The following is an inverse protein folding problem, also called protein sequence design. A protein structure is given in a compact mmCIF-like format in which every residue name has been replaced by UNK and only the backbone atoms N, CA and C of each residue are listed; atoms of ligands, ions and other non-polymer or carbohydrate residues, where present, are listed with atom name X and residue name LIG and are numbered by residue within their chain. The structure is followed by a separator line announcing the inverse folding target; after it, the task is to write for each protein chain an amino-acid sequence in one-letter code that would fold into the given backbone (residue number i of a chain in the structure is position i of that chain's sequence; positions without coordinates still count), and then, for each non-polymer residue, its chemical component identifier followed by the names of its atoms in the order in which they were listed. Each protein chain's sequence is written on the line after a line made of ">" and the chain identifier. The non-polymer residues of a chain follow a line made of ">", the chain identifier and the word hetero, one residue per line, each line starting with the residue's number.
data_IF_865209217140
#
_entry.id   IF_865209217140
#
_cell.length_a   1.000
_cell.length_b   1.000
_cell.length_c   1.000
_cell.angle_alpha   90.00
_cell.angle_beta   90.00
_cell.angle_gamma   90.00
#
_symmetry.space_group_name_H-M   'P 1'
#
loop_
_entity.id
_entity.type
_entity.pdbx_description
1 polymer ?
#
# COMPACT_ATOMS: atom_id res chain seq x y z
N UNK A 1 -28.30 -8.74 -5.72
CA UNK A 1 -27.59 -7.97 -6.42
C UNK A 1 -26.52 -7.02 -5.36
N UNK A 2 -26.95 -6.03 -5.08
CA UNK A 2 -26.28 -4.80 -4.50
C UNK A 2 -25.91 -5.13 -3.41
N UNK A 3 -26.07 -6.57 -2.25
CA UNK A 3 -25.47 -7.03 -1.32
C UNK A 3 -24.44 -7.04 -1.91
N UNK A 4 -24.08 -8.23 -2.77
CA UNK A 4 -23.40 -9.15 -3.26
C UNK A 4 -22.36 -7.85 -3.57
N UNK A 5 -22.43 -7.40 -4.66
CA UNK A 5 -21.48 -5.93 -5.10
C UNK A 5 -20.75 -5.36 -4.08
N UNK A 6 -21.35 -4.75 -3.39
CA UNK A 6 -20.85 -4.07 -2.39
C UNK A 6 -19.66 -5.08 -1.47
N UNK A 7 -20.12 -6.03 -0.87
CA UNK A 7 -19.84 -6.76 -0.16
C UNK A 7 -18.33 -7.10 -0.86
N UNK A 8 -18.44 -7.59 -2.45
CA UNK A 8 -16.88 -7.70 -3.45
C UNK A 8 -16.59 -6.18 -3.30
N UNK A 9 -17.43 -4.95 -3.44
CA UNK A 9 -16.22 -3.46 -3.54
C UNK A 9 -15.28 -3.22 -2.36
N UNK A 10 -16.01 -4.25 -0.97
CA UNK A 10 -15.36 -4.02 0.47
C UNK A 10 -14.52 -4.68 0.02
N UNK A 11 -14.12 -5.46 -0.20
CA UNK A 11 -13.14 -6.60 -0.06
C UNK A 11 -11.79 -6.46 -0.36
N UNK A 12 -11.42 -5.32 -0.95
CA UNK A 12 -10.14 -5.21 -1.80
C UNK A 12 -9.61 -4.75 -0.50
N UNK A 13 -8.23 -4.70 -0.28
CA UNK A 13 -6.82 -4.54 0.42
C UNK A 13 -6.12 -3.39 -0.06
N UNK A 14 -6.15 -2.16 0.37
CA UNK A 14 -5.24 -1.37 -0.35
C UNK A 14 -4.16 -1.41 0.06
N UNK A 15 -2.98 -0.93 -0.98
CA UNK A 15 -1.59 -1.13 -0.83
C UNK A 15 -1.07 0.58 -1.01
N UNK A 16 -2.01 1.53 -0.86
CA UNK A 16 -1.27 2.48 -1.53
C UNK A 16 -2.19 3.54 -0.66
N UNK A 17 -2.11 4.53 -0.41
CA UNK A 17 -2.87 5.82 0.16
C UNK A 17 -3.69 6.24 -0.66
N UNK A 18 -3.91 6.03 -2.41
CA UNK A 18 -4.67 6.48 -3.13
C UNK A 18 -5.92 5.31 -3.21
N UNK A 19 -5.15 4.23 -3.01
CA UNK A 19 -6.43 3.17 -2.61
C UNK A 19 -6.67 2.90 -1.68
N UNK A 20 -6.18 3.57 -0.72
CA UNK A 20 -7.05 3.88 1.11
C UNK A 20 -8.33 4.65 0.37
N UNK A 21 -7.81 6.16 -0.59
CA UNK A 21 -9.08 7.13 -0.37
C UNK A 21 -10.17 6.57 -1.50
N UNK A 22 -9.76 5.58 -2.36
CA UNK A 22 -10.93 5.08 -3.66
C UNK A 22 -11.91 3.83 -2.41
N UNK A 23 -11.31 3.44 -1.51
CA UNK A 23 -11.89 2.25 -0.86
C UNK A 23 -13.15 2.95 0.44
N UNK A 24 -12.35 4.14 0.95
CA UNK A 24 -13.46 5.12 1.73
C UNK A 24 -13.90 5.71 0.67
N UNK A 25 -13.94 5.59 -0.22
CA UNK A 25 -15.55 6.43 -1.41
C UNK A 25 -16.35 5.63 -1.55
N UNK A 26 -15.77 4.24 -1.74
CA UNK A 26 -16.39 3.31 -2.38
C UNK A 26 -17.07 2.93 -0.91
N UNK A 27 -16.66 2.65 0.41
CA UNK A 27 -17.35 2.87 1.40
C UNK A 27 -18.09 3.70 1.92
N UNK A 28 -18.14 5.03 0.75
CA UNK A 28 -19.45 5.66 1.66
C UNK A 28 -20.58 5.29 0.84
N UNK A 29 -20.32 5.27 -0.43
CA UNK A 29 -21.60 4.70 -1.74
C UNK A 29 -21.89 3.84 -0.82
N UNK A 30 -21.60 2.66 -0.52
CA UNK A 30 -22.47 1.78 -0.01
C UNK A 30 -22.96 1.89 1.17
N UNK A 31 -22.41 2.51 1.85
CA UNK A 31 -23.37 2.81 3.45
C UNK A 31 -24.49 3.84 2.72
N UNK A 32 -24.40 5.06 2.08
CA UNK A 32 -25.78 5.50 1.75
C UNK A 32 -26.75 4.71 0.94
N UNK A 33 -26.20 3.79 -0.09
CA UNK A 33 -27.00 3.03 -0.84
C UNK A 33 -27.75 2.33 0.34
N UNK A 34 -27.04 1.66 1.44
CA UNK A 34 -27.18 0.61 2.31
C UNK A 34 -28.43 1.22 3.38
N UNK A 35 -28.20 2.65 3.70
CA UNK A 35 -29.63 3.98 4.54
C UNK A 35 -30.83 3.43 3.55
N UNK A 36 -30.71 4.16 2.19
CA UNK A 36 -31.92 4.26 1.57
C UNK A 36 -32.59 2.85 1.55
N UNK A 37 -31.71 1.68 1.44
CA UNK A 37 -32.61 0.02 1.09
C UNK A 37 -32.77 0.01 2.60
N UNK A 38 -32.74 0.07 3.53
CA UNK A 38 -33.20 -0.35 4.94
C UNK A 38 -34.53 -0.48 5.00
N UNK A 39 -35.24 0.75 4.40
CA UNK A 39 -36.43 1.14 4.65
C UNK A 39 -37.52 -0.13 3.55
N UNK A 40 -36.92 -0.41 2.05
CA UNK A 40 -37.32 -1.68 1.10
C UNK A 40 -37.07 -2.82 2.21
N UNK A 41 -35.93 -3.28 2.77
CA UNK A 41 -35.91 -4.32 3.32
C UNK A 41 -36.80 -4.44 4.39
N UNK A 42 -36.92 -3.57 5.23
CA UNK A 42 -38.16 -3.54 6.54
C UNK A 42 -39.37 -4.06 6.20
N UNK A 43 -39.56 -3.23 4.80
CA UNK A 43 -40.79 -3.66 4.43
C UNK A 43 -41.47 -4.62 3.40
N UNK A 44 -40.44 -5.74 3.14
CA UNK A 44 -40.31 -6.68 2.44
C UNK A 44 -40.52 -7.60 3.84
N UNK A 45 -39.64 -7.32 4.26
CA UNK A 45 -39.29 -8.53 6.12
C UNK A 45 -40.94 -8.74 6.53
N UNK A 46 -41.71 -7.42 6.69
CA UNK A 46 -43.37 -7.32 7.50
C UNK A 46 -43.94 -7.91 6.25
N UNK A 47 -44.03 -7.27 4.95
CA UNK A 47 -45.24 -7.94 4.27
C UNK A 47 -44.52 -9.85 4.06
N UNK A 48 -43.19 -10.07 3.79
CA UNK A 48 -43.38 -11.65 4.61
C UNK A 48 -43.81 -12.39 5.54
N UNK A 49 -43.95 -11.33 6.88
CA UNK A 49 -44.09 -11.70 7.85
C UNK A 49 -45.63 -11.92 7.91
N UNK A 50 -46.32 -10.54 7.13
CA UNK A 50 -48.02 -11.13 7.29
C UNK A 50 -48.55 -12.09 6.45
N UNK A 51 -47.71 -12.25 5.41
CA UNK A 51 -48.19 -13.33 4.41
C UNK A 51 -47.99 -14.73 5.26
N UNK A 52 -47.44 -14.51 5.95
CA UNK A 52 -47.03 -16.13 6.84
C UNK A 52 -48.11 -16.27 7.76
N UNK A 53 -48.41 -15.50 8.59
CA UNK A 53 -49.56 -15.19 9.40
C UNK A 53 -50.57 -15.25 8.66
N UNK A 54 -50.60 -14.89 7.45
CA UNK A 54 -52.21 -14.99 6.46
C UNK A 54 -52.33 -16.54 6.09
N UNK A 55 -51.17 -17.24 6.10
CA UNK A 55 -51.39 -18.31 5.30
C UNK A 55 -51.22 -18.55 3.90
N UNK A 56 -51.41 -17.26 3.35
CA UNK A 56 -51.83 -16.70 1.94
C UNK A 56 -50.60 -16.50 1.02
N UNK A 57 -50.32 -17.17 -0.20
CA UNK A 57 -49.13 -17.03 -0.96
C UNK A 57 -48.04 -18.24 -0.59
N UNK A 58 -47.22 -18.48 -1.45
CA UNK A 58 -45.98 -18.58 -1.55
C UNK A 58 -44.60 -18.36 -0.60
N UNK A 59 -44.10 -18.52 0.50
CA UNK A 59 -43.55 -18.10 1.60
C UNK A 59 -41.96 -17.26 0.67
N UNK A 60 -41.57 -16.29 0.87
CA UNK A 60 -40.15 -16.16 0.69
C UNK A 60 -39.43 -16.43 1.52
N UNK A 61 -37.67 -17.49 1.33
CA UNK A 61 -36.91 -17.76 2.16
C UNK A 61 -36.58 -15.87 2.21
N UNK A 62 -36.10 -15.44 3.13
CA UNK A 62 -35.43 -14.28 3.25
C UNK A 62 -34.11 -14.82 3.82
N UNK A 63 -33.86 -16.09 5.13
CA UNK A 63 -32.40 -16.07 5.50
C UNK A 63 -31.33 -15.93 4.87
N UNK A 64 -31.17 -15.93 3.62
CA UNK A 64 -29.67 -15.86 2.68
C UNK A 64 -29.74 -14.53 2.77
N UNK A 65 -30.68 -13.60 2.16
CA UNK A 65 -30.68 -12.32 2.17
C UNK A 65 -30.48 -11.59 3.57
N UNK A 66 -30.77 -11.88 4.66
CA UNK A 66 -30.60 -11.60 6.14
C UNK A 66 -28.80 -11.72 6.39
N UNK A 67 -28.40 -12.66 6.35
CA UNK A 67 -27.32 -13.02 6.42
C UNK A 67 -26.21 -12.55 5.62
N UNK A 68 -26.58 -12.18 4.47
CA UNK A 68 -25.70 -10.89 3.78
C UNK A 68 -26.05 -9.58 4.23
N UNK A 69 -26.89 -9.35 4.21
CA UNK A 69 -26.91 -7.61 4.90
C UNK A 69 -26.27 -7.93 6.36
N UNK A 70 -26.52 -8.48 6.97
CA UNK A 70 -25.83 -8.60 8.34
C UNK A 70 -24.17 -8.46 8.50
N UNK A 71 -23.91 -9.20 7.26
CA UNK A 71 -22.32 -9.33 6.65
C UNK A 71 -21.91 -8.36 6.25
N UNK A 72 -22.41 -7.63 5.47
CA UNK A 72 -22.66 -6.05 4.97
C UNK A 72 -22.84 -5.26 6.25
N UNK A 73 -23.39 -4.68 6.83
CA UNK A 73 -23.47 -3.75 8.22
C UNK A 73 -22.30 -4.34 9.03
N UNK A 74 -21.64 -5.09 9.16
CA UNK A 74 -20.67 -5.80 10.04
C UNK A 74 -19.44 -5.42 9.23
N UNK A 75 -19.22 -5.29 7.62
CA UNK A 75 -18.15 -5.32 7.41
C UNK A 75 -17.80 -3.38 6.88
N UNK A 76 -18.53 -2.75 6.95
CA UNK A 76 -19.38 -1.31 7.33
C UNK A 76 -18.80 -0.95 8.48
N UNK A 77 -19.17 -0.94 9.57
CA UNK A 77 -19.28 -0.78 10.97
C UNK A 77 -17.59 -1.23 11.25
N UNK A 78 -17.13 -1.59 10.76
CA UNK A 78 -15.66 -2.20 10.71
C UNK A 78 -14.47 -1.26 10.08
N UNK A 79 -15.17 -0.63 9.15
CA UNK A 79 -13.86 -0.43 7.71
C UNK A 79 -12.83 0.71 8.53
N UNK A 80 -13.21 1.70 9.95
CA UNK A 80 -12.52 2.80 10.39
C UNK A 80 -11.01 1.98 10.70
N UNK A 81 -11.78 1.14 11.48
CA UNK A 81 -10.39 0.06 12.00
C UNK A 81 -9.84 -0.15 11.06
N UNK A 82 -10.53 -1.23 10.12
CA UNK A 82 -9.91 -1.43 8.79
C UNK A 82 -8.68 -0.59 8.12
N UNK A 83 -9.37 0.71 7.63
CA UNK A 83 -8.67 1.99 7.30
C UNK A 83 -7.03 1.88 8.24
N UNK A 84 -7.39 2.23 9.48
CA UNK A 84 -6.52 2.35 10.24
C UNK A 84 -5.73 1.13 10.25
N UNK A 85 -5.88 0.04 10.09
CA UNK A 85 -4.75 -1.25 10.33
C UNK A 85 -3.82 -1.52 8.86
N UNK A 86 -4.80 -0.52 7.72
CA UNK A 86 -4.00 -0.66 6.66
C UNK A 86 -2.96 0.37 6.68
N UNK A 87 -3.45 1.90 7.08
CA UNK A 87 -2.47 2.60 7.12
C UNK A 87 -1.00 2.11 8.20
N UNK A 88 -1.37 1.63 9.05
CA UNK A 88 -0.28 1.07 10.07
C UNK A 88 0.46 -0.10 9.27
N UNK A 89 0.10 -0.63 8.16
CA UNK A 89 0.50 -1.79 7.97
C UNK A 89 1.38 -1.25 6.74
N UNK A 90 1.11 -0.17 5.87
CA UNK A 90 1.74 0.49 4.59
C UNK A 90 3.24 1.52 5.43
N UNK A 91 2.91 2.04 6.93
CA UNK A 91 3.95 2.37 7.51
C UNK A 91 5.14 1.71 8.19
N UNK A 92 4.45 0.62 8.89
CA UNK A 92 5.02 -1.06 9.14
C UNK A 92 6.25 -1.06 7.50
N UNK A 93 5.58 -1.32 6.43
CA UNK A 93 6.70 -1.40 4.95
C UNK A 93 7.57 -0.41 4.75
N UNK A 94 7.13 0.93 5.12
CA UNK A 94 8.19 1.85 4.47
C UNK A 94 9.38 1.93 5.45
N UNK A 95 8.69 1.80 6.94
CA UNK A 95 10.13 1.91 7.82
C UNK A 95 10.92 0.30 7.96
N UNK A 96 10.00 -0.94 6.75
CA UNK A 96 11.13 -1.86 6.69
C UNK A 96 11.93 -1.84 5.08
N UNK A 97 11.16 -1.17 4.54
CA UNK A 97 12.20 -0.50 3.25
C UNK A 97 13.42 0.65 3.30
N UNK A 98 13.35 1.17 4.53
CA UNK A 98 14.21 2.32 4.73
C UNK A 98 15.43 1.42 5.80
N UNK A 99 14.93 0.40 6.36
CA UNK A 99 15.61 -0.70 6.80
C UNK A 99 16.59 -1.22 6.29
N UNK A 100 16.15 -1.76 4.90
CA UNK A 100 16.69 -2.31 4.05
C UNK A 100 17.81 -1.94 3.10
N UNK A 101 16.98 -0.40 2.79
CA UNK A 101 17.83 0.32 1.88
C UNK A 101 19.29 1.19 2.67
N UNK A 102 19.42 1.21 4.11
CA UNK A 102 19.97 1.36 4.91
C UNK A 102 21.06 0.12 4.93
N UNK A 103 20.45 -0.70 5.09
CA UNK A 103 22.04 -2.22 5.17
C UNK A 103 22.40 -1.77 3.28
N UNK A 104 21.43 -1.36 2.24
CA UNK A 104 22.50 -1.56 1.08
C UNK A 104 22.95 -0.74 0.60
N UNK A 105 22.81 0.43 1.51
CA UNK A 105 23.87 2.02 1.75
C UNK A 105 25.06 1.96 2.06
N UNK A 106 24.92 1.11 3.13
CA UNK A 106 25.71 0.31 3.97
C UNK A 106 27.30 -0.31 3.05
N UNK A 107 26.55 -1.71 2.01
CA UNK A 107 26.81 -2.58 1.58
C UNK A 107 27.78 -1.95 0.16
N UNK A 108 27.11 -0.85 -0.33
CA UNK A 108 27.39 -0.11 -0.93
C UNK A 108 28.84 0.36 -1.12
N UNK A 109 28.42 1.54 -0.47
CA UNK A 109 29.80 2.18 0.68
C UNK A 109 30.92 1.18 1.60
N UNK A 110 31.21 -0.09 1.49
CA UNK A 110 31.86 -1.03 2.17
C UNK A 110 32.62 -1.42 0.49
N UNK A 111 31.75 -1.54 -0.65
CA UNK A 111 32.30 -2.48 -1.72
C UNK A 111 33.23 -1.21 -2.60
N UNK A 112 32.34 0.41 -2.53
CA UNK A 112 33.62 1.30 -3.39
C UNK A 112 34.73 1.74 -2.27
N UNK A 113 34.51 1.81 -1.17
CA UNK A 113 35.63 1.77 -0.10
C UNK A 113 36.73 1.14 -0.53
N UNK A 114 36.76 -0.46 -0.83
CA UNK A 114 37.48 -1.31 -0.91
C UNK A 114 37.84 -1.39 -2.73
N UNK A 115 37.24 -0.92 -3.57
CA UNK A 115 37.52 -0.74 -5.05
C UNK A 115 37.62 0.64 -5.50
N UNK A 116 38.12 1.33 -4.89
CA UNK A 116 37.94 2.92 -4.66
C UNK A 116 39.06 2.74 -5.79
N UNK A 117 39.46 3.59 -7.34
CA UNK A 117 40.17 3.53 -8.33
C UNK A 117 41.45 4.50 -7.26
N UNK A 118 42.61 3.85 -7.67
CA UNK A 118 44.21 4.47 -7.36
C UNK A 118 44.72 4.40 -8.26
N UNK A 119 45.10 5.60 -8.62
CA UNK A 119 45.88 6.16 -9.59
C UNK A 119 47.53 5.53 -9.64
N UNK A 120 47.97 5.44 -8.48
CA UNK A 120 49.19 4.43 -8.47
C UNK A 120 49.59 3.32 -9.74
N UNK A 121 47.70 1.96 -10.17
CA UNK A 121 48.03 1.63 -10.97
C UNK A 121 47.93 1.97 -11.83
N UNK A 122 47.95 3.00 -12.89
CA UNK A 122 47.72 3.54 -13.99
C UNK A 122 49.34 3.93 -14.78
N UNK A 123 49.35 2.27 -15.75
CA UNK A 123 50.80 2.18 -16.28
C UNK A 123 50.69 2.21 -17.95
N UNK A 124 49.13 2.34 -18.48
CA UNK A 124 49.34 2.43 -19.70
C UNK A 124 47.67 2.75 -20.50
N UNK A 125 47.51 3.43 -21.34
CA UNK A 125 45.94 3.44 -22.02
C UNK A 125 44.74 2.83 -21.71
N UNK A 126 45.44 1.46 -21.84
CA UNK A 126 44.25 0.29 -21.68
C UNK A 126 43.60 0.21 -20.36
N UNK A 127 44.57 0.22 -19.28
CA UNK A 127 44.49 0.04 -17.78
C UNK A 127 43.57 1.25 -17.68
N UNK A 128 43.82 2.39 -17.98
CA UNK A 128 42.88 3.93 -17.83
C UNK A 128 41.92 3.36 -18.20
N UNK A 129 41.46 2.70 -19.50
CA UNK A 129 40.39 2.92 -20.09
C UNK A 129 39.11 2.03 -19.63
N UNK A 130 40.12 0.97 -18.54
CA UNK A 130 39.57 0.17 -18.09
C UNK A 130 38.77 0.69 -16.82
N UNK A 131 39.60 1.58 -16.18
CA UNK A 131 39.30 1.90 -14.83
C UNK A 131 37.88 2.91 -14.78
N UNK A 132 38.20 3.85 -16.48
CA UNK A 132 37.24 4.70 -16.31
C UNK A 132 35.85 3.75 -16.38
N UNK A 133 35.81 2.98 -17.16
CA UNK A 133 34.63 1.80 -17.27
C UNK A 133 33.65 1.71 -15.97
N UNK A 134 34.86 1.09 -14.81
CA UNK A 134 34.55 0.97 -13.80
C UNK A 134 33.99 2.06 -13.09
N UNK A 135 34.24 3.07 -13.25
CA UNK A 135 33.92 4.36 -12.87
C UNK A 135 32.80 4.78 -12.92
N UNK A 136 32.10 4.60 -14.17
CA UNK A 136 31.14 4.89 -14.52
C UNK A 136 30.22 3.98 -14.30
N UNK A 137 30.55 2.69 -14.00
CA UNK A 137 29.74 1.45 -13.51
C UNK A 137 29.09 2.47 -12.27
N UNK A 138 30.13 2.50 -11.02
CA UNK A 138 29.60 2.76 -9.80
C UNK A 138 28.81 4.19 -9.67
N UNK A 139 29.45 5.16 -10.63
CA UNK A 139 28.11 6.43 -10.96
C UNK A 139 27.14 5.94 -11.00
N UNK A 140 26.60 5.12 -11.78
CA UNK A 140 25.41 4.63 -12.33
C UNK A 140 24.44 3.83 -11.38
N UNK A 141 25.01 3.01 -10.44
CA UNK A 141 24.45 2.16 -9.26
C UNK A 141 24.65 3.56 -8.09
N UNK A 142 25.05 4.32 -7.79
CA UNK A 142 25.16 5.60 -7.25
C UNK A 142 23.86 6.37 -7.42
N UNK A 143 23.60 6.77 -8.71
CA UNK A 143 22.56 7.51 -9.28
C UNK A 143 21.00 6.55 -8.98
N UNK A 144 21.66 5.09 -9.48
CA UNK A 144 20.22 4.40 -8.84
C UNK A 144 19.84 4.37 -7.03
N UNK A 145 20.62 4.09 -6.44
CA UNK A 145 20.59 4.59 -4.81
C UNK A 145 19.83 5.93 -4.61
N UNK A 146 20.54 6.99 -5.16
CA UNK A 146 19.71 8.14 -5.12
C UNK A 146 18.26 8.23 -5.81
N UNK A 147 17.70 7.81 -6.66
CA UNK A 147 16.78 7.26 -7.15
C UNK A 147 15.69 6.72 -6.26
N UNK A 148 16.58 5.57 -5.72
CA UNK A 148 15.78 5.10 -4.31
C UNK A 148 15.51 6.09 -3.65
N UNK A 149 16.22 6.66 -2.55
CA UNK A 149 16.19 7.45 -2.14
C UNK A 149 15.60 8.53 -1.59
N UNK A 150 15.25 9.02 -2.80
CA UNK A 150 14.05 9.96 -3.34
C UNK A 150 12.67 9.67 -3.51
N UNK A 151 12.93 8.24 -3.64
CA UNK A 151 11.46 7.46 -3.51
C UNK A 151 10.75 6.94 -2.47
N UNK A 152 11.82 6.23 -1.49
CA UNK A 152 11.36 6.47 0.21
C UNK A 152 11.26 7.85 0.69
N UNK A 153 11.73 8.94 0.05
CA UNK A 153 11.50 10.18 0.99
C UNK A 153 10.03 10.46 0.41
N UNK A 154 9.96 10.43 -0.96
CA UNK A 154 8.46 10.58 -1.40
C UNK A 154 7.19 9.75 -0.45
N UNK A 155 7.92 8.69 -0.38
CA UNK A 155 6.90 7.83 0.40
C UNK A 155 6.70 8.09 1.90
N UNK A 156 7.75 8.53 2.57
CA UNK A 156 7.78 8.98 3.91
C UNK A 156 7.01 9.77 4.29
N UNK A 157 7.14 10.79 3.44
CA UNK A 157 6.21 12.47 3.20
C UNK A 157 4.55 11.83 3.10
N UNK A 158 4.12 11.02 2.08
CA UNK A 158 2.90 10.45 2.09
C UNK A 158 2.42 10.10 3.69
N UNK A 159 3.00 9.44 4.50
CA UNK A 159 2.77 9.11 6.16
C UNK A 159 3.05 9.46 7.10
N UNK A 160 3.53 11.19 6.57
CA UNK A 160 3.80 11.78 8.28
C UNK A 160 5.29 11.24 8.66
N UNK A 161 5.99 10.04 7.83
CA UNK A 161 7.33 9.43 8.31
C UNK A 161 7.97 10.75 8.63
N UNK A 162 9.13 10.62 9.44
CA UNK A 162 10.24 11.39 9.32
C UNK A 162 10.91 11.35 8.30
N UNK A 163 11.37 11.89 7.39
CA UNK A 163 12.34 12.30 6.07
C UNK A 163 13.73 11.29 6.87
N UNK A 164 14.17 9.60 6.05
CA UNK A 164 15.51 9.17 6.86
C UNK A 164 16.53 9.58 6.37
N UNK A 165 17.41 9.45 7.49
CA UNK A 165 18.83 9.88 7.37
C UNK A 165 20.05 8.75 6.88
N UNK A 166 20.41 8.77 5.79
CA UNK A 166 21.17 7.46 5.16
C UNK A 166 22.80 7.71 5.10
N UNK A 167 23.34 8.16 6.18
CA UNK A 167 25.11 9.13 6.84
C UNK A 167 25.93 8.42 5.07
N UNK A 168 26.14 6.70 4.77
CA UNK A 168 26.74 6.34 4.15
C UNK A 168 26.74 6.84 2.74
N UNK A 169 25.17 7.13 2.12
CA UNK A 169 24.83 7.51 0.63
C UNK A 169 25.22 9.20 0.99
N UNK A 170 24.81 9.90 1.77
CA UNK A 170 25.45 11.26 2.04
C UNK A 170 27.36 11.72 2.19
N UNK A 171 28.10 10.84 2.53
CA UNK A 171 29.02 10.66 2.33
C UNK A 171 30.04 9.88 1.01
N UNK A 172 28.95 9.61 0.27
CA UNK A 172 29.46 9.24 -1.04
C UNK A 172 29.40 10.51 -1.60
N UNK A 173 28.62 11.27 -1.44
CA UNK A 173 28.45 12.37 -2.75
C UNK A 173 29.19 13.20 -3.33
N UNK A 174 30.79 13.49 -2.74
CA UNK A 174 31.53 13.93 -2.58
C UNK A 174 32.63 12.99 -3.27
N UNK A 175 32.51 11.57 -2.77
CA UNK A 175 33.61 10.81 -2.98
C UNK A 175 33.69 10.01 -4.40
N UNK A 176 32.16 9.99 -5.13
CA UNK A 176 32.20 9.28 -6.77
C UNK A 176 31.60 10.26 -7.46
#
# INVERSE_FOLDING_TARGET
>A
EFVKESLEALSSMPQTVEEIAQSTARWKDVSDQMIEKKDSKFKMEEKNRLLKQLQIGQMLNLSGLSKIWDELELRLSAHEKTVEEQKDRLKGMIEKRIKDFSTECVKFAGRWKGSKPDASGLKDRETAAQMLEEVKGWDKEFQELRNTNETIKKECKHFDIPDPSFPELDGLVDDI
#
